data_IF_566032677922
#
_entry.id   IF_566032677922
#
_cell.length_a   1.000
_cell.length_b   1.000
_cell.length_c   1.000
_cell.angle_alpha   90.00
_cell.angle_beta   90.00
_cell.angle_gamma   90.00
#
_symmetry.space_group_name_H-M   'P 1'
#
loop_
_entity.id
_entity.type
_entity.pdbx_description
1 polymer ?
#
# COMPACT_ATOMS: atom_id res chain seq x y z
N UNK A 1 -25.74 8.86 -32.08
CA UNK A 1 -23.92 9.55 -31.42
C UNK A 1 -25.09 8.74 -29.80
N UNK A 2 -25.92 9.41 -29.34
CA UNK A 2 -26.27 9.34 -27.88
C UNK A 2 -26.17 7.86 -27.06
N UNK A 3 -26.61 6.86 -27.88
CA UNK A 3 -26.07 5.70 -27.89
C UNK A 3 -24.92 4.89 -27.87
N UNK A 4 -24.27 5.32 -28.51
CA UNK A 4 -22.83 5.51 -28.75
C UNK A 4 -22.19 5.77 -27.57
N UNK A 5 -22.64 6.47 -26.58
CA UNK A 5 -21.50 7.25 -25.64
C UNK A 5 -22.01 6.62 -24.60
N UNK A 6 -23.35 6.58 -24.24
CA UNK A 6 -24.23 5.50 -23.28
C UNK A 6 -23.61 4.41 -22.84
N UNK A 7 -23.28 3.77 -24.25
CA UNK A 7 -22.35 1.91 -24.39
C UNK A 7 -21.22 2.42 -23.72
N UNK A 8 -20.55 3.25 -24.12
CA UNK A 8 -19.24 3.30 -24.17
C UNK A 8 -19.46 3.78 -22.67
N UNK A 9 -19.45 4.78 -22.08
CA UNK A 9 -19.39 5.07 -20.39
C UNK A 9 -19.82 3.85 -19.75
N UNK A 10 -21.18 2.94 -20.14
CA UNK A 10 -21.76 1.78 -19.49
C UNK A 10 -20.50 1.05 -19.16
N UNK A 11 -19.24 0.66 -20.35
CA UNK A 11 -18.19 -0.39 -20.26
C UNK A 11 -16.97 -0.14 -19.50
N UNK A 12 -17.01 1.47 -19.40
CA UNK A 12 -15.73 1.70 -18.11
C UNK A 12 -15.83 0.66 -16.99
N UNK A 13 -17.11 1.18 -16.35
CA UNK A 13 -17.06 0.98 -14.67
C UNK A 13 -16.34 -0.82 -15.22
N UNK A 14 -17.34 -1.85 -15.54
CA UNK A 14 -16.64 -3.50 -15.14
C UNK A 14 -15.10 -3.45 -16.60
N UNK A 15 -15.11 -3.14 -17.19
CA UNK A 15 -13.73 -3.07 -17.63
C UNK A 15 -12.08 -2.27 -16.53
N UNK A 16 -12.66 -1.18 -15.59
CA UNK A 16 -12.03 -1.00 -14.52
C UNK A 16 -11.78 -1.58 -13.69
N UNK A 17 -13.05 -2.35 -13.18
CA UNK A 17 -12.92 -3.58 -12.32
C UNK A 17 -12.35 -4.58 -12.66
N UNK A 18 -12.29 -5.11 -14.25
CA UNK A 18 -11.53 -6.02 -14.04
C UNK A 18 -10.02 -6.15 -14.57
N UNK A 19 -9.61 -4.81 -14.71
CA UNK A 19 -8.42 -4.61 -15.15
C UNK A 19 -7.85 -4.32 -13.74
N UNK A 20 -8.05 -3.50 -12.79
CA UNK A 20 -7.57 -3.68 -11.44
C UNK A 20 -7.69 -4.38 -10.84
N UNK A 21 -8.57 -5.64 -10.67
CA UNK A 21 -9.00 -7.16 -10.23
C UNK A 21 -7.63 -8.07 -10.37
N UNK A 22 -7.29 -8.14 -11.91
CA UNK A 22 -6.06 -8.69 -12.57
C UNK A 22 -4.88 -8.23 -12.36
N UNK A 23 -4.76 -7.00 -11.93
CA UNK A 23 -3.15 -6.31 -11.48
C UNK A 23 -3.16 -6.88 -10.16
N UNK A 24 -4.56 -6.59 -8.91
CA UNK A 24 -4.60 -6.88 -7.92
C UNK A 24 -4.14 -8.16 -8.15
N UNK A 25 -4.49 -9.27 -8.25
CA UNK A 25 -4.05 -10.91 -8.04
C UNK A 25 -2.73 -11.16 -8.51
N UNK A 26 -2.04 -10.09 -9.79
CA UNK A 26 -0.93 -10.78 -10.33
C UNK A 26 0.07 -10.01 -9.02
N UNK A 27 -0.34 -8.72 -8.66
CA UNK A 27 1.17 -8.27 -7.66
C UNK A 27 0.76 -8.99 -6.75
N UNK A 28 0.31 -10.18 -6.01
CA UNK A 28 0.30 -11.34 -5.45
C UNK A 28 0.84 -12.46 -5.35
N UNK A 29 1.45 -12.70 -6.63
CA UNK A 29 1.83 -13.57 -6.90
C UNK A 29 3.33 -13.19 -7.64
N UNK A 30 3.68 -12.47 -7.67
CA UNK A 30 4.97 -11.76 -8.27
C UNK A 30 5.94 -11.96 -7.54
N UNK A 31 6.73 -12.34 -7.68
CA UNK A 31 8.07 -12.40 -6.83
C UNK A 31 8.51 -11.26 -6.50
N UNK A 32 9.40 -10.47 -5.45
CA UNK A 32 9.35 -8.97 -5.25
C UNK A 32 8.14 -7.94 -4.97
N UNK A 33 7.46 -8.56 -4.56
CA UNK A 33 5.73 -8.10 -4.26
C UNK A 33 5.98 -7.27 -3.18
N UNK A 34 5.17 -5.94 -2.63
CA UNK A 34 5.51 -5.66 -1.44
C UNK A 34 5.93 -5.95 -0.10
N UNK A 35 4.65 -6.57 -0.17
CA UNK A 35 5.45 -7.77 1.36
C UNK A 35 6.92 -8.23 1.19
N UNK A 36 7.13 -8.70 0.28
CA UNK A 36 8.56 -9.62 0.26
C UNK A 36 9.84 -8.47 0.12
N UNK A 37 9.71 -7.28 -0.47
CA UNK A 37 10.23 -5.84 -0.05
C UNK A 37 10.48 -5.00 1.31
N UNK A 38 9.18 -5.48 1.72
CA UNK A 38 9.05 -5.02 2.72
C UNK A 38 10.08 -5.67 3.99
N UNK A 39 10.00 -7.26 4.33
CA UNK A 39 10.47 -8.05 4.82
C UNK A 39 11.98 -8.23 4.43
N UNK A 40 12.57 -7.54 3.13
CA UNK A 40 14.20 -8.05 2.50
C UNK A 40 14.47 -6.50 3.28
N UNK A 41 13.28 -5.34 3.50
CA UNK A 41 14.24 -4.52 3.98
C UNK A 41 14.44 -4.45 5.33
N UNK A 42 13.29 -4.58 6.38
CA UNK A 42 13.10 -5.04 7.89
C UNK A 42 14.45 -6.20 8.27
N UNK A 43 14.75 -7.06 7.40
CA UNK A 43 16.21 -7.60 7.49
C UNK A 43 17.28 -7.23 7.45
N UNK A 44 17.51 -6.40 6.14
CA UNK A 44 18.72 -5.61 5.84
C UNK A 44 18.98 -4.07 6.91
N UNK A 45 17.69 -3.92 7.17
CA UNK A 45 17.90 -2.69 8.67
C UNK A 45 18.36 -3.41 9.89
N UNK A 46 18.28 -4.72 10.18
CA UNK A 46 18.53 -5.87 11.49
C UNK A 46 20.14 -6.28 11.34
N UNK A 47 20.41 -6.09 10.02
CA UNK A 47 22.01 -6.45 9.16
C UNK A 47 22.87 -4.90 9.67
N UNK A 48 22.24 -4.24 9.48
CA UNK A 48 22.89 -3.02 9.48
C UNK A 48 23.61 -2.35 10.59
N UNK A 49 22.30 -2.63 11.51
CA UNK A 49 22.80 -1.97 13.27
C UNK A 49 23.50 -2.96 14.24
N UNK A 50 24.86 -2.33 13.94
CA UNK A 50 26.18 -2.84 14.68
C UNK A 50 25.67 -3.09 16.23
N UNK A 51 25.69 -4.78 16.60
CA UNK A 51 26.60 -4.83 17.39
C UNK A 51 26.33 -4.93 19.17
N UNK A 52 24.86 -5.19 19.44
CA UNK A 52 24.38 -5.77 20.90
C UNK A 52 23.93 -6.69 20.77
N UNK A 53 24.58 -7.71 21.67
CA UNK A 53 24.40 -8.73 22.35
C UNK A 53 23.25 -9.27 22.27
N UNK A 54 23.00 -10.66 21.83
CA UNK A 54 22.27 -11.74 21.96
C UNK A 54 20.80 -12.13 21.51
N UNK A 55 20.94 -13.18 20.93
CA UNK A 55 19.87 -14.00 20.59
C UNK A 55 19.60 -13.97 19.23
N UNK A 56 20.19 -14.96 18.44
CA UNK A 56 19.47 -16.20 17.58
C UNK A 56 18.80 -14.93 16.39
N UNK A 57 19.37 -15.02 15.24
CA UNK A 57 18.38 -15.39 13.88
C UNK A 57 18.05 -13.63 13.50
N UNK A 58 18.59 -12.82 13.11
CA UNK A 58 18.10 -11.06 12.32
C UNK A 58 17.48 -11.29 11.12
N UNK A 59 16.36 -12.14 11.73
CA UNK A 59 14.62 -11.83 11.14
C UNK A 59 13.62 -11.04 11.77
N UNK A 60 12.69 -10.25 11.05
CA UNK A 60 11.79 -9.82 11.32
C UNK A 60 10.94 -10.80 12.95
N UNK A 61 10.39 -10.16 13.72
CA UNK A 61 9.55 -11.26 14.37
C UNK A 61 8.77 -11.48 13.96
N UNK A 62 7.49 -12.44 13.96
CA UNK A 62 6.46 -13.21 13.77
C UNK A 62 5.73 -12.24 13.70
N UNK A 63 5.19 -11.28 14.44
CA UNK A 63 4.46 -10.20 14.82
C UNK A 63 4.42 -9.38 14.29
N UNK A 64 6.23 -8.75 13.52
CA UNK A 64 5.64 -7.64 12.86
C UNK A 64 5.51 -8.57 11.52
N UNK A 65 6.12 -9.55 11.10
CA UNK A 65 5.21 -10.15 9.96
C UNK A 65 3.86 -10.06 9.63
N UNK A 66 3.61 -10.66 10.71
CA UNK A 66 1.87 -10.42 10.55
C UNK A 66 1.45 -9.16 11.12
N UNK A 67 1.64 -8.00 11.12
CA UNK A 67 1.44 -6.73 11.13
C UNK A 67 1.50 -6.21 9.57
N UNK A 68 2.61 -6.48 8.99
CA UNK A 68 2.87 -6.64 7.38
C UNK A 68 1.66 -6.90 6.90
N UNK A 69 1.24 -8.23 6.84
CA UNK A 69 0.34 -9.32 5.90
C UNK A 69 -0.87 -8.56 6.38
N UNK A 70 -1.62 -7.64 7.59
CA UNK A 70 -2.36 -7.44 7.69
C UNK A 70 -2.89 -6.37 7.08
N UNK A 71 -1.29 -5.47 6.97
CA UNK A 71 -1.55 -3.87 6.12
C UNK A 71 -1.33 -3.65 4.51
N UNK A 72 -0.84 -5.25 4.17
CA UNK A 72 -1.38 -4.98 2.63
C UNK A 72 -2.51 -6.62 2.61
N UNK A 73 -3.07 -6.80 3.35
CA UNK A 73 -3.98 -7.97 2.85
C UNK A 73 -4.35 -9.00 2.64
N UNK A 74 -2.49 -9.57 2.77
CA UNK A 74 -2.45 -10.69 2.82
C UNK A 74 -2.78 -12.14 3.71
N UNK A 75 -3.33 -11.60 4.70
CA UNK A 75 -4.18 -12.33 6.01
C UNK A 75 -5.37 -13.17 5.17
N UNK A 76 -5.90 -12.29 4.21
CA UNK A 76 -7.57 -12.39 3.77
C UNK A 76 -7.48 -13.11 2.27
N UNK A 77 -8.57 -13.97 1.80
CA UNK A 77 -8.80 -14.07 0.13
C UNK A 77 -9.20 -12.79 -0.65
N UNK A 78 -8.04 -13.60 -1.81
CA UNK A 78 -7.67 -12.48 -2.75
C UNK A 78 -9.02 -11.76 -3.24
N UNK A 79 -10.22 -12.61 -3.14
CA UNK A 79 -11.57 -11.54 -3.55
C UNK A 79 -11.62 -10.45 -2.71
N UNK A 80 -11.53 -11.23 -0.79
CA UNK A 80 -12.48 -10.46 0.07
C UNK A 80 -11.22 -8.85 0.76
N UNK A 81 -9.98 -9.33 0.33
CA UNK A 81 -9.00 -8.45 0.55
C UNK A 81 -9.29 -7.22 -1.01
N UNK A 82 -9.14 -7.56 -2.56
CA UNK A 82 -9.59 -6.98 -3.57
C UNK A 82 -10.99 -5.82 -2.84
N UNK A 83 -12.29 -6.59 -2.15
CA UNK A 83 -12.99 -6.14 -2.02
C UNK A 83 -13.13 -4.58 -1.21
N UNK A 84 -11.92 -5.31 0.16
CA UNK A 84 -11.65 -4.31 1.45
C UNK A 84 -11.09 -3.05 0.84
N UNK A 85 -9.71 -3.75 -0.18
CA UNK A 85 -8.97 -2.31 -1.00
C UNK A 85 -9.89 -1.40 -1.75
N UNK A 86 -10.83 -2.34 -2.53
CA UNK A 86 -11.63 -1.39 -3.31
C UNK A 86 -12.53 -0.29 -2.12
N UNK A 87 -13.01 -0.56 -1.22
CA UNK A 87 -13.60 -0.16 0.08
C UNK A 87 -14.91 -0.19 0.32
N UNK A 88 -15.32 -1.54 -0.75
CA UNK A 88 -16.61 -1.69 -0.69
C UNK A 88 -17.17 -2.74 0.69
N UNK A 89 -16.15 -3.46 1.51
CA UNK A 89 -15.84 -4.47 2.52
C UNK A 89 -15.40 -3.84 3.34
N UNK A 90 -15.83 -3.84 4.99
CA UNK A 90 -14.87 -2.61 5.95
C UNK A 90 -13.35 -3.56 6.11
N UNK A 91 -12.53 -2.70 6.55
CA UNK A 91 -11.62 -3.03 6.94
C UNK A 91 -10.91 -3.21 8.30
N UNK A 92 -10.80 -4.46 8.48
CA UNK A 92 -10.04 -4.52 10.36
C UNK A 92 -8.82 -3.93 10.39
N UNK A 93 -8.96 -3.01 11.45
CA UNK A 93 -7.25 -2.84 11.15
C UNK A 93 -6.82 -3.00 13.11
N UNK A 94 -6.30 -3.53 12.91
CA UNK A 94 -5.24 -3.86 14.30
C UNK A 94 -4.83 -2.78 15.14
N UNK A 95 -5.63 -2.00 15.59
CA UNK A 95 -4.90 -0.61 16.86
C UNK A 95 -4.29 -1.14 17.87
N UNK A 96 -4.56 -2.57 18.51
CA UNK A 96 -3.80 -3.43 19.54
C UNK A 96 -2.45 -3.90 19.13
N UNK A 97 -1.42 -3.67 19.83
CA UNK A 97 -0.16 -4.62 20.28
C UNK A 97 -0.49 -5.31 21.32
N UNK A 98 -0.59 -6.97 20.56
CA UNK A 98 -1.22 -8.21 21.31
C UNK A 98 0.47 -8.08 22.00
N UNK A 99 0.98 -7.19 22.80
CA UNK A 99 1.56 -7.53 23.61
C UNK A 99 0.98 -8.13 24.94
N UNK A 100 0.86 -9.22 24.59
CA UNK A 100 0.86 -10.61 25.88
C UNK A 100 1.66 -10.53 26.73
N UNK A 101 1.74 -9.07 26.85
CA UNK A 101 2.13 -9.00 28.50
C UNK A 101 1.52 -10.05 30.07
N UNK A 102 1.43 -10.91 30.28
CA UNK A 102 1.32 -11.06 31.66
C UNK A 102 1.43 -10.06 32.51
N UNK A 103 0.17 -9.92 33.52
CA UNK A 103 0.45 -8.50 34.41
C UNK A 103 0.94 -8.68 35.16
N UNK A 104 2.65 -8.28 34.62
CA UNK A 104 3.63 -8.72 35.44
C UNK A 104 3.59 -7.40 36.22
N UNK A 105 4.41 -7.87 37.28
CA UNK A 105 4.89 -6.64 38.80
C UNK A 105 4.89 -5.44 37.85
N UNK A 106 3.87 -4.58 37.85
CA UNK A 106 3.76 -3.29 37.25
C UNK A 106 3.77 -2.29 38.44
N UNK A 107 5.15 -1.90 39.20
CA UNK A 107 4.96 -0.67 39.77
C UNK A 107 4.11 -0.58 40.93
N UNK A 108 4.65 -0.91 42.29
CA UNK A 108 4.39 -0.91 43.44
C UNK A 108 3.63 -2.03 43.89
N UNK A 109 4.56 -3.33 44.10
CA UNK A 109 4.37 -4.16 44.90
C UNK A 109 3.32 -4.59 44.31
N UNK A 110 2.11 -4.84 43.95
CA UNK A 110 0.74 -5.10 44.12
C UNK A 110 0.91 -6.40 43.21
N UNK A 111 1.03 -7.56 43.24
CA UNK A 111 0.69 -8.66 42.60
C UNK A 111 -0.73 -8.79 41.94
N UNK A 112 -0.75 -8.45 40.75
CA UNK A 112 -1.94 -8.15 40.14
C UNK A 112 -1.42 -9.84 39.46
N UNK A 113 -2.12 -10.88 40.23
CA UNK A 113 -2.57 -12.49 39.59
C UNK A 113 -2.93 -12.16 38.25
N UNK A 114 -2.86 -12.45 37.07
CA UNK A 114 -3.38 -12.39 35.79
C UNK A 114 -3.34 -14.65 35.80
N UNK A 115 -4.66 -14.28 35.47
CA UNK A 115 -4.89 -15.66 34.76
C UNK A 115 -4.64 -16.14 33.26
N UNK A 116 -3.27 -15.90 33.05
CA UNK A 116 -3.24 -15.71 31.36
C UNK A 116 -4.09 -17.06 30.06
N UNK A 117 -4.74 -17.66 31.05
CA UNK A 117 -5.61 -18.40 30.53
C UNK A 117 -7.40 -17.91 30.43
N UNK A 118 -7.44 -16.47 31.14
CA UNK A 118 -8.85 -15.97 31.09
C UNK A 118 -8.66 -14.55 30.97
N UNK A 119 -7.72 -14.10 31.35
CA UNK A 119 -7.41 -12.63 31.30
C UNK A 119 -6.10 -12.22 30.00
N UNK A 120 -6.40 -11.15 29.34
CA UNK A 120 -5.44 -10.78 28.26
C UNK A 120 -5.82 -9.15 28.50
N UNK A 121 -4.50 -8.57 28.39
CA UNK A 121 -4.18 -7.15 28.22
C UNK A 121 -3.70 -6.96 27.20
N UNK A 122 -4.42 -5.74 26.77
CA UNK A 122 -3.91 -5.30 25.38
C UNK A 122 -3.67 -3.93 25.11
N UNK A 123 -2.90 -3.47 24.84
CA UNK A 123 -2.54 -1.87 24.78
C UNK A 123 -3.26 -1.52 23.23
N UNK A 124 -4.10 -0.99 23.33
CA UNK A 124 -5.09 0.35 22.30
C UNK A 124 -3.75 1.00 21.46
N UNK A 125 -3.70 0.55 20.30
CA UNK A 125 -2.61 1.56 19.46
C UNK A 125 -3.10 2.90 19.06
N UNK A 126 -2.50 4.00 19.11
CA UNK A 126 -3.06 5.40 18.96
C UNK A 126 -4.16 6.37 20.28
N UNK A 127 -4.65 5.67 21.08
CA UNK A 127 -4.47 5.80 22.61
C UNK A 127 -3.76 6.04 23.46
N UNK A 128 -2.88 4.78 23.23
CA UNK A 128 -2.25 4.63 24.20
C UNK A 128 -2.63 3.83 25.52
N UNK A 129 -4.08 3.60 25.76
CA UNK A 129 -5.03 3.08 26.92
C UNK A 129 -4.72 1.56 26.74
N UNK A 130 -4.84 0.90 27.86
CA UNK A 130 -4.95 -0.73 28.10
C UNK A 130 -6.45 -1.05 28.46
N UNK A 131 -6.59 -2.22 27.56
CA UNK A 131 -7.48 -2.83 28.14
C UNK A 131 -7.63 -3.91 28.24
N UNK A 132 -8.71 -4.14 29.38
CA UNK A 132 -8.68 -5.85 30.36
C UNK A 132 -9.27 -6.60 29.21
N UNK A 133 -8.72 -7.76 28.55
CA UNK A 133 -10.30 -8.49 27.87
C UNK A 133 -10.40 -9.98 28.55
N UNK A 134 -11.49 -10.76 29.11
CA UNK A 134 -11.83 -11.57 29.75
C UNK A 134 -11.99 -12.68 28.55
N UNK A 135 -11.93 -13.40 28.87
CA UNK A 135 -12.43 -15.07 27.70
C UNK A 135 -13.08 -15.96 29.10
N UNK A 136 -13.68 -16.60 28.30
CA UNK A 136 -14.59 -17.89 28.58
C UNK A 136 -13.71 -19.14 29.13
N UNK A 137 -13.92 -19.88 30.17
CA UNK A 137 -13.13 -20.74 30.47
C UNK A 137 -12.49 -21.35 29.62
N UNK A 138 -13.10 -21.60 28.62
CA UNK A 138 -12.96 -22.53 27.13
C UNK A 138 -12.17 -21.80 26.14
N UNK A 139 -11.48 -20.55 26.03
CA UNK A 139 -11.20 -19.68 25.35
C UNK A 139 -11.73 -19.31 24.66
N UNK A 140 -13.05 -19.52 24.23
CA UNK A 140 -13.91 -19.77 22.54
C UNK A 140 -14.23 -18.40 22.45
N UNK A 141 -14.71 -17.41 23.36
CA UNK A 141 -15.47 -16.03 23.04
C UNK A 141 -14.76 -15.22 24.23
N UNK A 142 -15.01 -14.11 24.04
CA UNK A 142 -15.13 -12.97 24.85
C UNK A 142 -15.72 -12.72 25.26
N UNK A 143 -15.96 -12.14 26.89
CA UNK A 143 -16.75 -12.27 27.88
C UNK A 143 -16.87 -10.33 28.27
N UNK A 144 -16.18 -10.17 28.22
CA UNK A 144 -16.19 -8.14 28.33
C UNK A 144 -14.58 -8.17 28.04
N UNK A 145 -14.62 -6.61 27.68
CA UNK A 145 -13.41 -5.95 27.45
C UNK A 145 -13.82 -4.76 27.91
N UNK A 146 -12.80 -4.49 29.23
CA UNK A 146 -13.00 -3.26 29.73
C UNK A 146 -11.91 -2.29 29.51
N UNK A 147 -11.50 -0.71 29.70
CA UNK A 147 -10.24 -0.01 29.51
C UNK A 147 -9.90 -0.35 31.11
N UNK A 148 -8.47 -0.31 31.24
CA UNK A 148 -7.88 -1.03 33.12
C UNK A 148 -8.28 0.72 33.69
N UNK A 149 -8.11 1.72 33.15
CA UNK A 149 -8.00 2.96 33.90
C UNK A 149 -10.00 3.39 34.20
N UNK A 150 -10.55 2.72 34.00
CA UNK A 150 -11.93 3.16 33.92
C UNK A 150 -12.96 2.23 34.18
N UNK A 151 -13.05 1.17 34.12
CA UNK A 151 -13.42 0.02 33.51
C UNK A 151 -14.69 -0.02 32.73
N UNK A 152 -14.57 0.82 31.93
CA UNK A 152 -15.64 1.26 30.45
C UNK A 152 -15.52 0.10 29.93
N UNK A 153 -16.43 -0.64 29.07
CA UNK A 153 -16.21 -0.77 27.77
C UNK A 153 -16.23 -0.90 27.07
N UNK A 154 -15.17 -0.80 26.31
CA UNK A 154 -14.14 -0.87 25.14
C UNK A 154 -14.89 -0.51 23.94
N UNK A 155 -16.08 -1.26 23.59
CA UNK A 155 -17.39 -0.99 22.96
C UNK A 155 -17.83 0.22 22.72
N UNK A 156 -18.47 0.65 23.86
CA UNK A 156 -18.84 2.26 23.74
C UNK A 156 -17.72 3.13 22.63
N UNK A 157 -16.48 2.58 22.62
CA UNK A 157 -15.29 3.71 21.53
C UNK A 157 -15.48 2.98 20.04
N UNK A 158 -16.07 1.82 20.21
CA UNK A 158 -16.36 1.46 18.66
C UNK A 158 -15.44 0.34 18.73
N UNK A 159 -14.61 -0.25 19.54
CA UNK A 159 -13.71 -1.49 19.63
C UNK A 159 -14.68 -3.03 19.64
N UNK A 160 -13.87 -3.45 18.85
CA UNK A 160 -14.34 -4.97 18.55
C UNK A 160 -13.51 -5.90 19.16
N UNK A 161 -13.98 -7.14 19.81
CA UNK A 161 -13.12 -8.31 20.20
C UNK A 161 -13.02 -9.50 19.38
N UNK A 162 -12.02 -10.37 19.53
CA UNK A 162 -12.59 -11.13 18.84
C UNK A 162 -11.08 -12.27 19.58
N UNK A 163 -11.17 -13.83 19.57
CA UNK A 163 -10.66 -14.35 19.76
C UNK A 163 -9.73 -15.37 18.52
N UNK A 164 -8.05 -15.34 18.37
CA UNK A 164 -7.56 -15.60 17.30
C UNK A 164 -7.10 -16.96 17.94
N UNK A 165 -7.65 -18.15 17.29
CA UNK A 165 -6.75 -19.63 17.93
C UNK A 165 -5.84 -19.67 17.45
N UNK A 166 -4.66 -20.96 18.09
CA UNK A 166 -3.70 -21.54 16.83
C UNK A 166 -4.19 -22.10 15.92
N UNK A 167 -5.18 -22.75 15.54
CA UNK A 167 -5.96 -22.72 14.03
C UNK A 167 -5.79 -22.16 13.03
N UNK A 168 -6.09 -20.82 13.32
CA UNK A 168 -6.28 -19.32 12.87
C UNK A 168 -4.90 -18.85 12.39
N UNK A 169 -3.60 -19.17 13.41
CA UNK A 169 -2.50 -18.51 13.11
C UNK A 169 -1.95 -19.62 12.31
N UNK A 170 -1.60 -20.80 12.75
CA UNK A 170 -1.49 -22.05 11.62
C UNK A 170 -1.90 -21.58 9.88
N UNK A 171 -2.68 -21.57 9.92
CA UNK A 171 -3.81 -21.37 8.66
C UNK A 171 -2.79 -20.51 7.87
N UNK A 172 -2.85 -19.33 8.22
CA UNK A 172 -2.47 -18.16 8.24
C UNK A 172 -0.86 -18.39 7.44
N UNK A 173 -0.49 -18.97 8.70
CA UNK A 173 1.27 -19.44 8.50
C UNK A 173 1.27 -20.53 6.70
N UNK A 174 0.60 -21.24 6.63
CA UNK A 174 0.54 -21.74 6.11
C UNK A 174 0.25 -21.53 4.58
N UNK A 175 -0.55 -20.75 4.66
CA UNK A 175 -1.43 -19.54 3.73
C UNK A 175 0.22 -18.86 3.10
N UNK A 176 0.94 -18.16 3.81
CA UNK A 176 1.77 -17.16 3.95
C UNK A 176 3.18 -18.10 3.23
N UNK A 177 3.68 -19.66 3.96
CA UNK A 177 5.00 -19.96 3.35
C UNK A 177 4.62 -20.99 2.29
N UNK A 178 3.33 -21.43 1.90
CA UNK A 178 3.02 -22.34 1.24
C UNK A 178 3.73 -24.00 1.71
N UNK A 179 4.22 -24.08 2.68
CA UNK A 179 4.60 -25.04 3.60
C UNK A 179 3.25 -25.98 4.26
N UNK A 180 3.54 -27.05 4.45
CA UNK A 180 3.11 -28.01 4.94
C UNK A 180 2.31 -27.12 6.48
N UNK A 181 1.52 -27.36 7.17
CA UNK A 181 1.07 -27.37 8.65
C UNK A 181 1.80 -28.11 9.71
N UNK A 182 2.59 -29.02 9.04
CA UNK A 182 2.85 -29.75 10.43
C UNK A 182 4.25 -29.08 10.80
N UNK A 183 5.10 -28.11 10.20
CA UNK A 183 5.84 -27.30 9.83
C UNK A 183 5.34 -25.47 10.42
N UNK A 184 4.45 -25.60 10.85
CA UNK A 184 3.98 -24.70 11.55
C UNK A 184 4.73 -24.24 12.80
N UNK A 185 4.59 -22.73 13.56
CA UNK A 185 5.35 -22.98 14.99
C UNK A 185 4.33 -24.03 15.74
N UNK A 186 5.06 -24.61 16.51
CA UNK A 186 4.37 -24.79 17.42
C UNK A 186 3.90 -24.54 18.86
N UNK A 187 4.69 -22.95 19.22
CA UNK A 187 4.19 -22.03 20.35
C UNK A 187 3.43 -20.98 20.20
N UNK A 188 2.26 -21.55 19.03
CA UNK A 188 1.53 -20.19 19.07
C UNK A 188 0.43 -20.40 20.40
N UNK A 189 -0.06 -19.74 21.07
CA UNK A 189 -0.97 -19.45 21.62
C UNK A 189 -2.54 -18.69 21.66
N UNK A 190 -3.71 -19.43 21.82
CA UNK A 190 -4.97 -18.11 21.50
C UNK A 190 -4.61 -17.00 22.10
N UNK A 191 -5.16 -16.04 21.27
CA UNK A 191 -4.68 -14.61 21.77
C UNK A 191 -6.48 -13.80 21.46
N UNK A 192 -6.21 -12.89 22.35
CA UNK A 192 -7.63 -11.81 22.22
C UNK A 192 -7.29 -10.48 20.85
N UNK A 193 -7.47 -9.93 20.59
CA UNK A 193 -7.15 -8.99 19.25
C UNK A 193 -8.55 -7.87 19.68
N UNK A 194 -7.84 -7.19 20.02
CA UNK A 194 -8.93 -5.94 19.85
C UNK A 194 -8.83 -4.75 18.53
N UNK A 195 -10.15 -4.57 17.90
CA UNK A 195 -10.08 -3.90 16.24
C UNK A 195 -10.80 -3.26 16.17
N UNK A 196 -11.01 -2.17 15.25
CA UNK A 196 -11.68 -1.21 14.70
C UNK A 196 -12.19 -1.96 13.24
N UNK A 197 -13.44 -1.91 13.21
CA UNK A 197 -13.99 -2.10 11.73
C UNK A 197 -14.19 -0.54 10.94
N UNK A 198 -13.20 -0.25 9.69
CA UNK A 198 -13.34 1.28 9.11
C UNK A 198 -13.64 0.77 7.48
N UNK A 199 -14.64 1.66 6.92
CA UNK A 199 -14.48 1.47 5.35
C UNK A 199 -13.09 2.40 5.02
N UNK A 200 -11.97 1.73 4.48
CA UNK A 200 -11.11 2.57 3.78
C UNK A 200 -10.34 1.91 2.41
N UNK A 201 -10.59 2.65 1.61
CA UNK A 201 -10.35 1.95 0.28
C UNK A 201 -9.95 3.24 -0.75
N UNK A 202 -9.86 2.21 -1.85
CA UNK A 202 -10.02 3.74 -2.85
C UNK A 202 -11.03 4.62 -3.20
N UNK A 203 -12.50 4.10 -2.88
CA UNK A 203 -13.85 4.47 -3.16
C UNK A 203 -14.25 5.85 -2.19
N UNK A 204 -13.14 5.73 -1.14
CA UNK A 204 -12.98 6.94 0.01
C UNK A 204 -11.84 7.54 -0.12
N UNK A 205 -11.23 7.09 -0.70
CA UNK A 205 -9.57 8.21 -1.17
C UNK A 205 -8.44 7.62 -0.77
N UNK A 206 -8.51 6.60 0.03
CA UNK A 206 -7.65 6.28 0.89
C UNK A 206 -6.47 5.21 0.08
N UNK A 207 -5.76 5.98 -0.61
CA UNK A 207 -4.51 5.28 -0.96
C UNK A 207 -3.44 4.52 -0.58
N UNK A 208 -3.00 4.51 0.59
CA UNK A 208 -2.50 3.92 1.86
C UNK A 208 -1.51 4.56 1.69
N UNK A 209 -0.51 3.74 2.39
CA UNK A 209 0.91 4.50 2.70
C UNK A 209 1.79 3.93 1.64
N UNK A 210 3.05 5.10 0.97
CA UNK A 210 4.03 4.12 0.19
C UNK A 210 4.95 3.39 0.83
N UNK A 211 5.53 1.92 0.29
CA UNK A 211 6.69 1.20 1.07
C UNK A 211 7.97 2.40 0.85
N UNK A 212 8.03 2.61 -0.08
CA UNK A 212 9.27 3.65 -0.28
C UNK A 212 9.67 4.63 0.58
N UNK A 213 8.64 5.68 0.73
CA UNK A 213 8.43 6.98 1.43
C UNK A 213 8.14 6.43 3.07
N UNK A 214 7.05 6.03 3.32
CA UNK A 214 5.96 5.85 4.79
C UNK A 214 5.02 6.70 4.55
N UNK A 215 5.46 7.51 3.74
CA UNK A 215 4.19 8.96 3.67
C UNK A 215 2.55 8.28 2.92
N UNK A 216 1.79 8.72 3.36
CA UNK A 216 0.54 9.05 2.27
C UNK A 216 0.59 9.31 0.61
N UNK A 217 0.11 8.06 -0.04
CA UNK A 217 -0.09 7.81 -0.88
C UNK A 217 -0.35 9.42 -1.91
N UNK A 218 -1.65 9.76 -1.07
CA UNK A 218 -2.42 11.20 -1.72
C UNK A 218 -1.41 12.31 -1.45
N UNK A 219 -0.14 12.55 -0.22
CA UNK A 219 0.27 13.24 0.26
C UNK A 219 1.34 13.43 -1.54
N UNK A 220 2.52 12.29 -1.45
CA UNK A 220 3.12 12.13 -2.60
C UNK A 220 2.64 12.97 -4.00
N UNK A 221 1.47 11.84 -4.49
CA UNK A 221 0.66 12.31 -5.77
C UNK A 221 0.39 13.90 -6.00
N UNK A 222 -0.38 14.74 -4.58
CA UNK A 222 -0.96 16.15 -4.58
C UNK A 222 0.26 16.85 -5.10
N UNK A 223 1.48 16.01 -4.39
CA UNK A 223 3.16 17.19 -4.81
C UNK A 223 3.45 17.31 -5.77
N UNK A 224 3.20 16.16 -6.92
CA UNK A 224 3.72 16.02 -8.04
C UNK A 224 2.46 16.21 -8.96
N UNK A 225 1.19 16.34 -8.79
CA UNK A 225 0.08 17.21 -10.12
C UNK A 225 0.20 18.50 -10.59
N UNK A 226 1.00 19.26 -9.76
CA UNK A 226 1.23 20.81 -10.42
C UNK A 226 2.10 20.78 -11.12
N UNK A 227 3.02 19.85 -11.26
CA UNK A 227 4.49 19.63 -12.51
C UNK A 227 4.07 18.69 -13.40
N UNK A 228 2.84 17.53 -13.17
CA UNK A 228 2.64 16.67 -14.08
C UNK A 228 1.73 17.63 -15.17
N UNK A 229 0.74 17.95 -14.58
CA UNK A 229 -0.24 19.07 -15.36
C UNK A 229 0.62 19.97 -16.16
N UNK A 230 1.45 20.60 -15.75
CA UNK A 230 2.26 21.64 -16.32
C UNK A 230 2.78 21.15 -17.64
N UNK A 231 3.48 20.14 -17.54
CA UNK A 231 4.02 19.37 -18.73
C UNK A 231 3.10 18.65 -19.33
N UNK A 232 1.73 18.44 -19.32
CA UNK A 232 0.82 17.36 -19.77
C UNK A 232 0.46 18.39 -20.47
N UNK A 233 -0.19 19.86 -20.33
CA UNK A 233 -0.74 20.74 -20.69
C UNK A 233 0.25 21.54 -21.99
N UNK A 234 1.50 21.72 -21.59
CA UNK A 234 2.44 22.22 -22.13
C UNK A 234 2.43 21.13 -23.74
N UNK A 235 3.07 19.83 -23.41
CA UNK A 235 2.82 18.80 -24.34
C UNK A 235 1.68 18.84 -25.17
N UNK A 236 0.49 19.40 -24.90
CA UNK A 236 -0.83 18.71 -25.28
C UNK A 236 -0.67 20.20 -26.32
N UNK A 237 -0.51 21.26 -25.58
CA UNK A 237 -0.75 22.53 -26.42
C UNK A 237 0.38 22.17 -28.19
N UNK A 238 1.72 22.35 -27.54
CA UNK A 238 2.94 21.69 -28.66
C UNK A 238 2.18 20.65 -30.10
N UNK A 239 1.63 19.49 -29.42
CA UNK A 239 1.24 18.77 -30.10
C UNK A 239 0.17 18.75 -30.86
N UNK A 240 -0.88 19.24 -30.45
CA UNK A 240 -1.93 19.90 -31.20
C UNK A 240 -1.66 21.14 -31.71
N UNK A 241 -1.17 22.00 -31.58
CA UNK A 241 -0.61 22.98 -32.25
C UNK A 241 -0.37 23.34 -33.65
N UNK A 242 0.83 21.51 -33.67
CA UNK A 242 2.02 21.33 -34.48
C UNK A 242 0.91 20.37 -35.30
N UNK A 243 0.38 19.55 -34.79
CA UNK A 243 -0.37 18.25 -35.59
C UNK A 243 -1.59 18.44 -36.12
N UNK A 244 -2.48 19.68 -36.11
CA UNK A 244 -3.67 19.89 -36.68
C UNK A 244 -3.50 20.74 -37.34
N UNK A 245 -2.23 22.21 -37.63
CA UNK A 245 -2.13 22.63 -39.28
C UNK A 245 -1.62 21.61 -40.45
N UNK A 246 -0.78 21.03 -39.32
CA UNK A 246 0.15 19.75 -40.38
C UNK A 246 -1.15 19.05 -41.40
N UNK A 247 -1.51 18.79 -40.34
CA UNK A 247 -2.96 17.80 -41.08
C UNK A 247 -3.76 18.18 -41.62
N UNK A 248 -4.00 19.32 -41.61
CA UNK A 248 -5.18 20.77 -42.09
C UNK A 248 -3.75 20.72 -43.59
N UNK A 249 -2.69 20.85 -43.57
CA UNK A 249 -1.82 21.16 -45.10
C UNK A 249 -1.87 19.94 -45.67
N UNK A 250 -1.59 18.92 -45.14
CA UNK A 250 -1.45 17.53 -45.90
C UNK A 250 -3.03 17.08 -47.01
N UNK A 251 -3.94 17.32 -46.07
CA UNK A 251 -4.99 17.16 -46.59
C UNK A 251 -5.57 18.28 -47.89
N UNK A 252 -5.33 19.65 -47.81
CA UNK A 252 -5.42 20.36 -48.55
C UNK A 252 -4.55 20.60 -49.94
N UNK A 253 -3.25 19.68 -49.57
CA UNK A 253 -1.97 19.92 -50.70
C UNK A 253 -2.02 18.44 -51.09
N UNK A 254 -2.94 17.27 -50.46
CA UNK A 254 -2.38 16.05 -51.39
C UNK A 254 -2.42 16.19 -52.50
N UNK A 255 -1.01 14.89 -52.42
CA UNK A 255 -0.57 14.40 -53.80
C UNK A 255 0.77 15.71 -54.06
N UNK A 256 0.66 16.59 -53.40
CA UNK A 256 2.50 17.86 -53.77
C UNK A 256 3.33 17.19 -53.23
N UNK A 257 4.26 17.73 -54.02
CA UNK A 257 5.57 17.85 -53.39
C UNK A 257 5.76 18.25 -51.55
N UNK A 258 4.77 18.66 -51.26
CA UNK A 258 4.65 19.61 -49.28
C UNK A 258 4.25 18.34 -49.11
N UNK A 259 3.04 17.54 -49.59
CA UNK A 259 3.00 16.21 -49.11
C UNK A 259 3.75 15.42 -48.58
N UNK A 260 4.50 14.87 -49.87
CA UNK A 260 5.37 14.22 -49.65
C UNK A 260 6.52 13.87 -48.41
N UNK A 261 7.06 15.75 -49.05
CA UNK A 261 8.08 16.15 -47.94
C UNK A 261 7.88 16.27 -46.28
N UNK A 262 5.96 16.25 -45.90
CA UNK A 262 5.86 16.84 -44.55
C UNK A 262 5.48 14.72 -44.14
N UNK A 263 5.64 14.15 -45.41
CA UNK A 263 5.20 12.60 -44.86
C UNK A 263 7.00 11.62 -44.60
N UNK A 264 7.90 12.62 -45.52
CA UNK A 264 9.23 12.21 -44.69
C UNK A 264 9.60 12.30 -43.44
N UNK A 265 9.10 13.71 -43.22
CA UNK A 265 9.72 14.35 -41.70
C UNK A 265 8.95 13.70 -40.58
N UNK A 266 7.96 13.48 -41.06
CA UNK A 266 7.27 12.62 -39.91
C UNK A 266 7.37 11.31 -39.60
N UNK A 267 8.05 10.41 -40.99
CA UNK A 267 8.65 8.80 -40.53
C UNK A 267 9.48 9.14 -39.88
N UNK A 268 10.58 10.30 -40.00
CA UNK A 268 11.81 10.55 -39.81
C UNK A 268 11.72 10.99 -38.36
N UNK A 269 10.89 11.58 -38.19
CA UNK A 269 10.61 12.05 -36.41
C UNK A 269 9.89 11.00 -35.77
N UNK A 270 8.86 9.84 -36.56
CA UNK A 270 8.65 8.88 -35.44
C UNK A 270 9.68 7.73 -35.60
N UNK A 271 10.58 7.74 -36.40
CA UNK A 271 12.02 6.45 -36.44
C UNK A 271 12.32 6.82 -35.13
N UNK A 272 12.42 8.34 -34.89
CA UNK A 272 13.70 8.66 -33.26
C UNK A 272 12.78 8.12 -31.90
N UNK A 273 13.28 7.08 -31.36
CA UNK A 273 13.01 6.75 -30.22
C UNK A 273 13.08 8.44 -29.43
N UNK A 274 11.69 8.54 -28.53
CA UNK A 274 11.79 9.68 -28.00
C UNK A 274 13.21 9.90 -26.88
N UNK A 275 13.28 8.62 -26.16
CA UNK A 275 14.15 8.88 -24.97
C UNK A 275 15.44 8.97 -25.63
N UNK A 276 15.99 8.40 -27.11
CA UNK A 276 16.83 8.93 -27.31
C UNK A 276 17.23 10.69 -28.10
N UNK A 277 16.01 11.00 -28.49
CA UNK A 277 15.59 12.58 -28.73
C UNK A 277 16.09 13.03 -27.45
N UNK A 278 15.62 12.88 -26.48
CA UNK A 278 15.74 13.47 -25.10
C UNK A 278 16.82 13.58 -24.40
N UNK A 279 17.67 12.81 -24.27
CA UNK A 279 18.93 12.41 -23.95
C UNK A 279 19.54 13.48 -25.12
N UNK A 280 19.61 13.22 -26.44
CA UNK A 280 20.60 14.21 -27.20
C UNK A 280 20.06 15.74 -27.45
N UNK A 281 19.02 16.37 -26.76
CA UNK A 281 18.33 17.53 -26.37
C UNK A 281 19.34 18.09 -24.90
N UNK A 282 18.96 16.94 -23.98
CA UNK A 282 19.86 17.67 -22.81
C UNK A 282 21.42 17.67 -22.57
N UNK A 283 22.15 16.74 -23.66
CA UNK A 283 23.46 16.97 -24.01
C UNK A 283 23.35 18.32 -24.59
N UNK A 284 22.94 18.70 -25.90
CA UNK A 284 23.09 20.19 -26.55
C UNK A 284 22.53 20.96 -26.16
N UNK A 285 21.11 21.28 -25.46
CA UNK A 285 20.94 22.24 -24.80
C UNK A 285 20.60 22.16 -23.56
N UNK A 286 20.89 21.51 -22.78
CA UNK A 286 21.56 21.44 -21.40
C UNK A 286 22.69 21.52 -21.01
N UNK A 287 23.42 20.73 -20.95
CA UNK A 287 24.76 20.93 -21.02
C UNK A 287 25.87 21.36 -21.72
N UNK A 288 25.21 22.01 -22.90
CA UNK A 288 26.51 23.03 -24.02
C UNK A 288 25.71 24.17 -24.09
N UNK A 289 24.45 24.21 -24.07
CA UNK A 289 23.47 24.98 -24.10
C UNK A 289 23.70 25.77 -23.44
N UNK A 290 23.16 25.14 -21.65
CA UNK A 290 22.85 26.26 -20.19
C UNK A 290 21.64 26.53 -20.77
N UNK A 291 20.73 26.26 -21.72
CA UNK A 291 19.13 26.22 -21.83
C UNK A 291 18.33 26.02 -20.86
N UNK A 292 18.58 24.68 -20.60
CA UNK A 292 17.95 23.83 -19.44
C UNK A 292 18.89 23.27 -18.24
N UNK A 293 18.71 23.04 -17.15
CA UNK A 293 18.96 22.29 -15.95
C UNK A 293 18.99 20.96 -16.37
N UNK A 294 20.58 20.32 -15.92
CA UNK A 294 20.74 18.80 -16.39
C UNK A 294 20.32 18.01 -15.16
N UNK A 295 19.67 18.03 -14.27
CA UNK A 295 19.22 17.75 -13.69
C UNK A 295 17.68 18.54 -12.60
N UNK A 296 16.86 18.19 -12.68
CA UNK A 296 16.03 18.64 -11.48
C UNK A 296 14.91 19.33 -12.62
N UNK A 297 13.64 20.80 -11.93
CA UNK A 297 13.04 21.21 -12.78
C UNK A 297 13.47 22.86 -13.21
N UNK A 298 13.98 22.68 -11.72
CA UNK A 298 14.88 24.34 -11.89
C UNK A 298 16.45 24.42 -11.60
N UNK A 299 17.34 25.54 -11.50
CA UNK A 299 18.60 25.68 -11.85
C UNK A 299 18.93 25.46 -10.08
N UNK A 300 19.81 24.88 -9.32
CA UNK A 300 20.66 24.75 -7.99
C UNK A 300 20.48 26.51 -7.98
N UNK A 301 20.61 27.39 -8.68
CA UNK A 301 21.24 28.44 -8.39
C UNK A 301 20.13 29.64 -8.37
N UNK A 302 18.87 29.31 -8.86
CA UNK A 302 17.33 29.76 -9.11
C UNK A 302 16.73 29.96 -7.77
N UNK A 303 17.23 30.84 -6.85
CA UNK A 303 16.51 31.54 -5.88
C UNK A 303 15.43 32.20 -6.33
#
# INVERSE_FOLDING_TARGET
MREYFIRRFLLIPPTLLGVTLLVFTITRFVPGGPMERALQEAQKATEGGGSGSGQMGGGMSEEQVEELEQEYGFDKPILQAYLQWLGVMPRERRLSKSEFRPLGKDKVGEDIVSNPDKETLVLLKGSGRQAKIIREENGSKVISANYLDNNKSIAEDGWETRIETVEDRQTRWVRRSGEDISKAPQNYDDRAIAYKTRFAGLLQGDLGRSTDFGDPVWTLIKGRIPVALYFGILTALITYGICLPLGILKAIKHRTAIDNLTSILIFVGYAIPGFALGAVMLVYLGARGGWFPLFGLTDPNFD
#
